data_IF_462401713593
#
_entry.id   IF_462401713593
#
_cell.length_a   1.000
_cell.length_b   1.000
_cell.length_c   1.000
_cell.angle_alpha   90.00
_cell.angle_beta   90.00
_cell.angle_gamma   90.00
#
_symmetry.space_group_name_H-M   'P 1'
#
loop_
_entity.id
_entity.type
_entity.pdbx_description
1 polymer ?
#
# COMPACT_ATOMS: atom_id res chain seq x y z
N UNK A 1 6.93 -26.40 24.53
CA UNK A 1 6.12 -25.15 24.03
C UNK A 1 6.69 -24.74 22.85
N UNK A 2 6.67 -25.25 21.91
CA UNK A 2 7.38 -25.24 20.89
C UNK A 2 6.75 -24.63 19.72
N UNK A 3 6.23 -23.51 19.45
CA UNK A 3 5.66 -22.58 18.49
C UNK A 3 6.37 -23.00 16.79
N UNK A 4 5.32 -23.96 16.24
CA UNK A 4 5.53 -23.95 14.89
C UNK A 4 4.78 -22.99 13.98
N UNK A 5 6.13 -22.32 13.41
CA UNK A 5 5.65 -21.55 12.55
C UNK A 5 5.71 -22.23 11.23
N UNK A 6 4.36 -22.53 10.55
CA UNK A 6 3.58 -23.23 9.27
C UNK A 6 4.05 -21.84 8.25
N UNK A 7 5.50 -21.46 7.23
CA UNK A 7 5.43 -21.09 6.43
C UNK A 7 4.80 -22.18 5.51
N UNK A 8 3.45 -22.73 4.94
CA UNK A 8 3.42 -23.34 4.03
C UNK A 8 3.70 -22.78 2.26
N UNK A 9 5.24 -22.49 1.86
CA UNK A 9 5.44 -22.23 0.49
C UNK A 9 4.72 -23.78 -0.08
N UNK A 10 3.67 -24.28 -0.67
CA UNK A 10 3.81 -24.87 -1.84
C UNK A 10 4.00 -24.39 -2.94
N UNK A 11 5.31 -24.65 -3.46
CA UNK A 11 5.58 -25.07 -4.66
C UNK A 11 4.70 -25.96 -5.23
N UNK A 12 3.71 -26.30 -6.50
CA UNK A 12 3.06 -27.28 -6.76
C UNK A 12 3.73 -27.60 -7.73
N UNK A 13 5.37 -28.59 -8.21
CA UNK A 13 5.35 -29.85 -8.84
C UNK A 13 4.64 -30.75 -8.64
N UNK A 14 3.90 -31.39 -10.08
CA UNK A 14 2.90 -32.16 -10.16
C UNK A 14 3.70 -33.45 -11.01
N UNK A 15 4.23 -33.88 -9.68
CA UNK A 15 4.74 -35.90 -9.70
C UNK A 15 3.75 -37.13 -10.39
N UNK A 16 2.98 -37.24 -11.22
CA UNK A 16 2.44 -38.40 -11.92
C UNK A 16 2.46 -37.86 -13.13
N UNK A 17 2.40 -38.92 -14.77
CA UNK A 17 3.32 -40.41 -14.89
C UNK A 17 2.84 -40.56 -16.14
N UNK A 18 4.07 -41.00 -17.04
CA UNK A 18 4.00 -41.97 -18.24
C UNK A 18 3.20 -41.41 -19.06
N UNK A 19 3.65 -40.99 -20.12
CA UNK A 19 3.39 -41.59 -21.39
C UNK A 19 2.98 -40.51 -22.69
N UNK A 20 3.69 -40.52 -23.76
CA UNK A 20 3.70 -40.37 -24.70
C UNK A 20 3.04 -38.61 -25.58
N UNK A 21 3.91 -37.77 -26.12
CA UNK A 21 4.03 -37.15 -27.22
C UNK A 21 5.47 -36.08 -27.59
N UNK A 22 5.88 -36.35 -28.42
CA UNK A 22 6.73 -35.54 -28.74
C UNK A 22 6.13 -34.32 -29.21
N UNK A 23 5.87 -33.42 -28.53
CA UNK A 23 5.86 -31.59 -29.22
C UNK A 23 7.22 -30.77 -28.69
N UNK A 24 7.54 -30.19 -29.42
CA UNK A 24 8.86 -29.03 -29.99
C UNK A 24 9.25 -28.48 -28.84
N UNK A 25 10.29 -28.23 -27.82
CA UNK A 25 11.20 -27.55 -27.43
C UNK A 25 10.87 -26.43 -27.85
N UNK A 26 10.30 -25.38 -27.72
CA UNK A 26 10.27 -24.42 -27.71
C UNK A 26 10.69 -23.20 -26.48
N UNK A 27 12.27 -23.16 -26.61
CA UNK A 27 13.44 -22.42 -26.06
C UNK A 27 12.43 -21.27 -25.02
N UNK A 28 12.64 -20.84 -23.85
CA UNK A 28 12.08 -19.59 -23.28
C UNK A 28 12.08 -18.29 -24.45
N UNK A 29 11.35 -17.67 -24.65
CA UNK A 29 11.16 -16.67 -25.41
C UNK A 29 12.15 -15.82 -25.07
N UNK A 30 13.01 -14.61 -25.55
CA UNK A 30 13.82 -14.07 -25.46
C UNK A 30 13.39 -12.64 -24.54
N UNK A 31 14.20 -12.33 -23.45
CA UNK A 31 13.97 -11.47 -22.56
C UNK A 31 13.89 -10.16 -23.95
N UNK A 32 13.16 -9.41 -23.13
CA UNK A 32 12.42 -7.61 -23.76
C UNK A 32 13.60 -7.11 -23.78
N UNK A 33 13.68 -7.07 -25.22
CA UNK A 33 15.25 -6.10 -25.82
C UNK A 33 15.08 -4.76 -25.26
N UNK A 34 14.27 -3.96 -24.45
CA UNK A 34 14.12 -2.83 -23.47
C UNK A 34 14.40 -2.70 -22.46
N UNK A 35 15.48 -3.26 -21.91
CA UNK A 35 15.72 -3.70 -20.88
C UNK A 35 16.16 -2.40 -20.36
N UNK A 36 16.19 -1.21 -20.13
CA UNK A 36 16.21 -0.33 -19.51
C UNK A 36 16.62 -0.24 -18.00
N UNK A 37 17.74 -0.27 -17.30
CA UNK A 37 17.82 -0.75 -15.92
C UNK A 37 16.64 0.50 -15.25
N UNK A 38 15.92 0.48 -14.04
CA UNK A 38 15.60 1.00 -13.25
C UNK A 38 15.89 2.14 -13.00
N UNK A 39 15.39 3.45 -12.70
CA UNK A 39 15.96 4.88 -12.59
C UNK A 39 15.66 4.58 -10.89
N UNK A 40 17.15 5.01 -10.19
CA UNK A 40 17.79 5.05 -9.00
C UNK A 40 18.35 6.06 -8.69
N UNK A 41 17.66 6.64 -7.33
CA UNK A 41 18.46 7.62 -6.67
C UNK A 41 18.84 7.53 -5.19
N UNK A 42 20.14 7.92 -5.04
CA UNK A 42 20.83 7.89 -4.05
C UNK A 42 20.60 9.52 -3.04
N UNK A 43 19.76 9.24 -2.23
CA UNK A 43 19.45 10.57 -1.39
C UNK A 43 20.84 10.67 -0.22
N UNK A 44 21.03 11.72 0.73
CA UNK A 44 20.79 13.06 0.02
C UNK A 44 20.85 13.07 -1.63
N UNK A 45 20.89 13.57 -2.40
CA UNK A 45 21.24 14.29 -3.74
C UNK A 45 22.52 15.04 -3.66
N UNK A 46 23.50 15.00 -4.78
CA UNK A 46 24.45 16.10 -4.53
C UNK A 46 24.59 17.50 -4.26
N UNK A 47 23.06 18.08 -4.04
CA UNK A 47 22.62 19.23 -3.52
C UNK A 47 22.16 19.32 -2.13
N UNK A 48 21.98 18.15 -1.31
CA UNK A 48 22.19 17.53 -0.06
C UNK A 48 20.30 17.57 -0.13
N UNK A 49 19.59 17.41 -0.94
CA UNK A 49 18.07 16.95 -0.88
C UNK A 49 17.79 16.30 -0.54
N UNK A 50 16.78 15.69 0.01
CA UNK A 50 16.28 14.16 0.53
C UNK A 50 15.07 13.90 -0.25
N UNK A 51 15.19 14.14 -1.60
CA UNK A 51 14.22 13.76 -2.59
C UNK A 51 14.33 13.37 -4.37
N UNK A 52 14.02 12.62 -5.06
CA UNK A 52 14.43 12.40 -6.23
C UNK A 52 14.13 13.17 -7.01
N UNK A 53 15.58 14.18 -7.46
CA UNK A 53 15.45 14.55 -8.93
C UNK A 53 14.86 14.71 -10.33
N UNK A 54 14.25 13.58 -10.37
CA UNK A 54 13.30 13.22 -11.31
C UNK A 54 11.85 12.97 -10.62
N UNK A 55 10.89 13.12 -11.71
CA UNK A 55 9.20 12.74 -11.13
C UNK A 55 9.14 11.81 -11.90
N UNK A 56 8.91 10.39 -11.79
CA UNK A 56 7.78 9.89 -12.67
C UNK A 56 6.35 10.18 -12.36
N UNK A 57 6.09 9.21 -13.21
CA UNK A 57 4.21 9.42 -13.09
C UNK A 57 3.44 7.89 -13.33
N UNK A 58 2.78 7.77 -12.39
CA UNK A 58 2.29 7.01 -12.72
C UNK A 58 1.07 6.69 -13.51
N UNK A 59 0.87 5.48 -14.47
CA UNK A 59 -0.53 5.69 -14.95
C UNK A 59 -1.96 5.62 -14.23
N UNK A 60 -2.62 6.75 -15.10
CA UNK A 60 -3.83 6.52 -14.40
C UNK A 60 -4.77 5.53 -14.53
N UNK A 61 -5.48 5.15 -13.63
CA UNK A 61 -6.42 3.95 -13.62
C UNK A 61 -7.10 3.77 -15.28
N UNK A 62 -6.91 2.98 -16.06
CA UNK A 62 -8.11 2.91 -17.38
C UNK A 62 -8.52 1.17 -17.49
N UNK A 63 -9.70 1.87 -18.33
CA UNK A 63 -9.81 0.06 -18.68
C UNK A 63 -11.45 -0.21 -17.04
N UNK A 64 -11.39 -1.69 -17.56
CA UNK A 64 -12.44 -2.33 -16.68
C UNK A 64 -12.01 -2.85 -15.57
N UNK A 65 -12.40 -2.36 -14.31
CA UNK A 65 -12.05 -3.37 -13.01
C UNK A 65 -13.53 -3.69 -12.59
N UNK A 66 -13.16 -4.99 -11.42
CA UNK A 66 -14.13 -5.74 -10.77
C UNK A 66 -14.08 -5.93 -9.19
N UNK A 67 -15.24 -5.93 -8.71
CA UNK A 67 -15.54 -5.98 -7.04
C UNK A 67 -16.72 -7.42 -6.86
N UNK A 68 -15.47 -7.94 -5.92
CA UNK A 68 -16.69 -9.12 -5.39
C UNK A 68 -17.27 -8.85 -4.17
N UNK A 69 -18.47 -8.46 -4.00
CA UNK A 69 -19.22 -8.89 -2.43
C UNK A 69 -19.28 -9.90 -2.09
N UNK A 70 -18.99 -10.38 -1.74
CA UNK A 70 -19.61 -11.56 -0.90
C UNK A 70 -21.10 -11.55 -0.40
N UNK A 71 -22.14 -12.32 -0.70
CA UNK A 71 -23.29 -12.88 -0.72
C UNK A 71 -24.07 -12.06 -1.61
N UNK A 72 -23.86 -11.07 -1.78
CA UNK A 72 -24.40 -10.35 -2.81
C UNK A 72 -24.27 -10.72 -4.88
N UNK A 73 -23.06 -10.33 -5.40
CA UNK A 73 -22.72 -10.70 -6.86
C UNK A 73 -21.45 -10.23 -6.95
N UNK A 74 -20.77 -10.08 -8.18
CA UNK A 74 -19.62 -9.90 -8.46
C UNK A 74 -20.06 -8.37 -9.67
N UNK A 75 -19.40 -7.39 -9.40
CA UNK A 75 -19.67 -6.17 -10.42
C UNK A 75 -18.51 -6.00 -11.23
N UNK A 76 -18.90 -5.17 -12.20
CA UNK A 76 -17.59 -4.41 -13.06
C UNK A 76 -18.02 -3.13 -13.00
N UNK A 77 -17.12 -2.48 -13.20
CA UNK A 77 -16.89 -0.84 -13.41
C UNK A 77 -15.89 -0.52 -14.21
N UNK A 78 -16.15 0.62 -14.96
CA UNK A 78 -14.72 1.37 -15.98
C UNK A 78 -14.73 2.29 -14.64
N UNK A 79 -12.86 2.15 -14.73
CA UNK A 79 -12.24 3.26 -14.27
C UNK A 79 -12.01 5.22 -14.69
N UNK A 80 -12.58 4.95 -15.78
CA UNK A 80 -12.67 6.34 -16.46
C UNK A 80 -13.87 7.15 -15.83
N UNK A 81 -15.18 6.20 -15.09
CA UNK A 81 -16.11 6.64 -14.63
C UNK A 81 -15.98 6.85 -13.32
N UNK A 82 -15.35 6.75 -12.45
CA UNK A 82 -14.99 6.76 -10.64
C UNK A 82 -14.58 8.15 -10.50
N UNK A 83 -14.97 9.03 -9.61
CA UNK A 83 -15.04 10.16 -9.59
C UNK A 83 -14.24 10.00 -7.71
N UNK A 84 -13.31 10.68 -7.57
CA UNK A 84 -12.29 10.56 -6.02
C UNK A 84 -13.52 11.46 -5.07
N UNK A 85 -13.61 10.46 -3.67
CA UNK A 85 -14.52 11.59 -2.97
C UNK A 85 -13.18 12.34 -2.01
N UNK A 86 -11.71 11.99 -2.05
CA UNK A 86 -10.64 12.30 -1.35
C UNK A 86 -10.25 13.35 -2.58
N UNK A 87 -10.67 14.56 -2.94
CA UNK A 87 -10.09 15.90 -3.58
C UNK A 87 -8.83 16.30 -3.12
N UNK A 88 -9.01 16.59 -1.41
CA UNK A 88 -7.62 16.51 -0.44
C UNK A 88 -6.85 15.62 -0.95
N UNK A 89 -6.52 14.56 -0.97
CA UNK A 89 -5.62 13.42 -1.09
C UNK A 89 -5.26 13.24 -2.42
N UNK A 90 -6.35 12.90 -3.52
CA UNK A 90 -5.96 12.13 -4.81
C UNK A 90 -5.74 13.19 -5.31
N UNK A 91 -5.10 13.09 -6.77
CA UNK A 91 -5.04 13.88 -7.86
C UNK A 91 -6.47 13.74 -8.95
N UNK A 92 -6.70 14.82 -9.71
CA UNK A 92 -7.14 14.44 -10.72
C UNK A 92 -7.29 13.39 -11.68
N UNK A 93 -8.11 11.78 -11.80
CA UNK A 93 -8.02 10.84 -12.51
C UNK A 93 -7.29 9.89 -12.11
N UNK A 94 -6.92 9.86 -10.70
CA UNK A 94 -6.43 9.18 -9.30
C UNK A 94 -7.64 9.23 -7.89
N UNK A 95 -8.28 7.65 -8.00
CA UNK A 95 -9.12 7.66 -6.89
C UNK A 95 -8.84 6.42 -5.82
N UNK A 96 -9.71 6.11 -4.95
CA UNK A 96 -9.72 5.59 -3.76
C UNK A 96 -10.20 3.72 -4.12
N UNK A 97 -10.06 3.35 -3.42
CA UNK A 97 -11.04 1.51 -3.78
C UNK A 97 -12.54 2.28 -3.08
N UNK A 98 -12.43 2.65 -1.96
CA UNK A 98 -13.67 3.48 -1.59
C UNK A 98 -14.39 4.18 -2.96
N UNK A 99 -14.11 4.56 -3.56
CA UNK A 99 -14.71 5.55 -4.53
C UNK A 99 -15.26 4.70 -5.69
N UNK A 100 -15.08 3.44 -6.00
CA UNK A 100 -15.41 2.16 -6.73
C UNK A 100 -16.48 1.39 -6.02
N UNK A 101 -17.06 1.56 -4.98
CA UNK A 101 -18.47 1.39 -4.59
C UNK A 101 -19.46 2.44 -4.47
N UNK A 102 -19.07 3.94 -4.53
CA UNK A 102 -19.74 4.77 -4.60
C UNK A 102 -20.00 4.82 -6.04
N UNK A 103 -19.19 4.46 -7.29
CA UNK A 103 -19.61 4.57 -8.65
C UNK A 103 -20.52 3.14 -8.61
N UNK A 104 -20.38 1.73 -8.33
CA UNK A 104 -21.21 1.03 -8.14
C UNK A 104 -22.75 1.41 -7.81
N UNK A 105 -22.93 1.75 -6.58
CA UNK A 105 -24.22 2.80 -6.09
C UNK A 105 -24.81 3.75 -7.37
N UNK A 106 -23.95 4.93 -7.59
CA UNK A 106 -24.44 5.63 -8.87
C UNK A 106 -24.67 4.88 -10.15
N UNK A 107 -24.47 3.78 -10.46
CA UNK A 107 -24.76 3.16 -11.80
C UNK A 107 -25.97 2.46 -10.91
N UNK A 108 -26.80 1.94 -9.40
CA UNK A 108 -27.68 1.33 -9.28
C UNK A 108 -27.83 -0.14 -9.26
N UNK A 109 -25.84 -0.29 -8.92
CA UNK A 109 -25.74 -1.65 -8.83
C UNK A 109 -26.03 -2.48 -7.65
N UNK A 110 -25.17 -1.19 -6.62
CA UNK A 110 -25.95 -1.76 -5.36
C UNK A 110 -26.76 -0.45 -4.66
N UNK A 111 -26.97 -0.73 -3.31
CA UNK A 111 -27.30 0.68 -2.46
C UNK A 111 -26.76 0.85 -1.55
N UNK A 112 -25.70 1.73 -1.37
CA UNK A 112 -24.46 1.80 -0.65
C UNK A 112 -25.36 3.40 0.63
N UNK A 113 -24.78 2.87 1.64
CA UNK A 113 -25.64 3.53 2.52
C UNK A 113 -23.95 4.06 3.58
N UNK A 114 -23.27 5.05 3.28
CA UNK A 114 -22.45 5.58 4.06
C UNK A 114 -21.69 7.51 4.63
N UNK A 115 -21.16 7.54 5.13
CA UNK A 115 -20.81 8.74 6.04
C UNK A 115 -19.45 9.16 5.64
N UNK A 116 -18.85 10.54 6.15
CA UNK A 116 -17.32 10.89 6.42
C UNK A 116 -17.71 11.28 7.79
N UNK A 117 -16.73 10.50 8.33
CA UNK A 117 -16.27 10.50 10.24
C UNK A 117 -15.18 11.32 10.00
N UNK A 118 -15.30 12.95 10.15
CA UNK A 118 -14.35 13.81 10.31
C UNK A 118 -13.07 13.18 11.70
N UNK A 119 -14.23 12.80 13.00
CA UNK A 119 -13.06 12.14 14.17
C UNK A 119 -12.42 10.58 13.46
N UNK A 120 -12.25 10.56 12.39
CA UNK A 120 -11.90 9.30 12.26
C UNK A 120 -10.75 9.47 11.21
N UNK A 121 -11.78 11.05 10.04
CA UNK A 121 -10.74 11.36 8.87
C UNK A 121 -10.93 10.49 8.08
N UNK A 122 -12.03 9.55 8.09
CA UNK A 122 -12.38 8.51 6.61
C UNK A 122 -14.35 8.37 6.29
N UNK A 123 -14.23 7.75 5.42
CA UNK A 123 -15.49 7.31 4.91
C UNK A 123 -15.86 6.19 5.36
N UNK A 124 -17.38 5.92 5.86
CA UNK A 124 -17.45 4.42 6.35
C UNK A 124 -18.70 4.29 5.89
N UNK A 125 -18.96 2.75 5.38
CA UNK A 125 -19.89 2.21 4.69
C UNK A 125 -20.92 2.04 6.15
N UNK A 126 -22.33 2.59 6.28
CA UNK A 126 -22.98 2.34 7.19
C UNK A 126 -23.94 0.95 6.59
N UNK A 127 -24.09 0.55 5.23
CA UNK A 127 -24.84 -0.59 4.67
C UNK A 127 -24.50 -0.67 3.31
N UNK A 128 -24.55 -1.86 2.82
CA UNK A 128 -24.61 -2.43 1.36
C UNK A 128 -25.88 -2.67 1.27
N UNK A 129 -27.04 -2.94 0.50
CA UNK A 129 -28.55 -2.82 0.38
C UNK A 129 -29.36 -3.89 1.39
N UNK A 130 -29.14 -2.19 2.34
CA UNK A 130 -29.27 -2.08 3.93
C UNK A 130 -28.60 -3.65 4.53
N UNK A 131 -27.60 -4.46 4.17
CA UNK A 131 -27.25 -5.04 5.32
C UNK A 131 -25.57 -4.24 5.86
N UNK A 132 -25.47 -4.52 7.23
CA UNK A 132 -24.50 -3.81 7.97
C UNK A 132 -23.06 -4.42 7.68
N UNK A 133 -21.66 -3.86 8.34
CA UNK A 133 -20.67 -4.49 8.69
C UNK A 133 -20.05 -4.91 7.64
N UNK A 134 -19.89 -4.46 6.52
CA UNK A 134 -18.99 -4.66 5.57
C UNK A 134 -17.54 -4.15 5.46
N UNK A 135 -16.75 -5.20 5.26
CA UNK A 135 -15.36 -4.72 5.67
C UNK A 135 -14.39 -5.26 3.78
N UNK A 136 -13.17 -4.85 3.65
CA UNK A 136 -12.60 -4.95 2.23
C UNK A 136 -11.87 -5.43 2.48
N UNK A 137 -11.12 -6.43 1.17
CA UNK A 137 -9.88 -7.09 1.33
C UNK A 137 -9.35 -6.41 -0.56
N UNK A 138 -8.14 -5.88 -0.24
CA UNK A 138 -7.89 -5.93 -1.67
C UNK A 138 -6.45 -6.69 -1.79
N UNK A 139 -6.23 -6.95 -3.28
CA UNK A 139 -4.97 -7.51 -4.05
C UNK A 139 -4.67 -6.46 -5.27
N UNK A 140 -3.28 -6.49 -5.32
CA UNK A 140 -3.03 -6.14 -6.62
C UNK A 140 -2.41 -6.99 -7.70
N UNK A 141 -2.26 -6.02 -9.23
CA UNK A 141 -1.76 -7.36 -9.90
C UNK A 141 -0.40 -8.25 -9.41
N UNK A 142 -0.61 -9.32 -9.58
CA UNK A 142 0.08 -10.85 -9.29
C UNK A 142 0.58 -11.01 -7.22
N UNK A 143 -0.47 -10.12 -6.96
CA UNK A 143 -0.40 -10.11 -5.40
C UNK A 143 -1.77 -11.25 -4.64
N UNK A 144 -1.71 -11.53 -3.31
CA UNK A 144 -2.47 -11.95 -2.48
C UNK A 144 -3.48 -11.38 -1.73
N UNK A 145 -4.80 -11.44 -0.99
CA UNK A 145 -5.59 -10.90 -0.22
C UNK A 145 -5.06 -10.70 0.66
N UNK A 146 -4.60 -9.77 1.64
CA UNK A 146 -4.13 -9.27 2.90
C UNK A 146 -5.24 -9.16 3.89
N UNK A 147 -5.51 -9.25 4.96
CA UNK A 147 -5.90 -8.77 5.94
C UNK A 147 -5.47 -7.30 6.35
N UNK A 148 -6.41 -6.49 6.11
CA UNK A 148 -6.04 -5.05 6.29
C UNK A 148 -6.78 -4.10 7.50
N UNK A 149 -6.74 -3.70 8.10
CA UNK A 149 -6.94 -2.29 8.75
C UNK A 149 -6.76 -1.10 8.08
N UNK A 150 -7.12 -0.64 6.89
CA UNK A 150 -6.45 0.63 6.24
C UNK A 150 -7.93 1.18 5.80
N UNK A 151 -7.76 2.74 6.08
CA UNK A 151 -8.74 3.39 5.38
C UNK A 151 -8.83 3.22 3.68
N UNK A 152 -10.20 2.44 3.66
CA UNK A 152 -10.46 2.33 2.38
C UNK A 152 -10.56 3.59 1.25
N UNK A 153 -11.15 4.63 1.83
CA UNK A 153 -11.12 6.25 0.94
C UNK A 153 -9.46 6.05 0.87
N UNK A 154 -8.47 5.87 1.71
CA UNK A 154 -7.16 6.25 1.77
C UNK A 154 -6.19 5.04 0.55
N UNK A 155 -6.79 4.02 0.54
CA UNK A 155 -6.32 2.97 -0.53
C UNK A 155 -6.70 3.27 -1.68
N UNK A 156 -5.29 3.52 -2.77
CA UNK A 156 -4.89 3.96 -4.15
C UNK A 156 -5.61 2.56 -5.13
N UNK A 157 -6.56 3.22 -5.69
CA UNK A 157 -6.69 1.82 -7.04
C UNK A 157 -5.77 2.11 -8.02
N UNK A 158 -5.08 0.71 -8.41
CA UNK A 158 -4.29 0.58 -9.66
C UNK A 158 -4.99 -0.34 -10.70
N UNK A 159 -5.09 0.11 -11.93
CA UNK A 159 -5.50 -1.29 -12.67
C UNK A 159 -5.28 -2.61 -12.53
N UNK A 160 -6.09 -3.44 -12.90
CA UNK A 160 -6.19 -4.76 -12.75
C UNK A 160 -6.08 -4.99 -10.32
N UNK A 161 -6.26 -3.89 -10.08
CA UNK A 161 -6.80 -4.43 -8.73
C UNK A 161 -7.77 -5.05 -8.71
N UNK A 162 -7.70 -6.02 -7.58
CA UNK A 162 -9.27 -7.21 -7.22
C UNK A 162 -9.70 -6.70 -5.72
N UNK A 163 -10.74 -6.18 -5.73
CA UNK A 163 -11.69 -5.75 -4.55
C UNK A 163 -12.79 -7.04 -4.11
N UNK A 164 -12.42 -6.82 -3.00
CA UNK A 164 -13.26 -7.48 -2.33
C UNK A 164 -13.85 -7.54 -0.76
N UNK A 165 -15.35 -7.47 -0.85
CA UNK A 165 -16.05 -6.90 0.00
C UNK A 165 -16.47 -8.47 1.12
N UNK A 166 -17.01 -8.29 2.12
CA UNK A 166 -17.17 -9.33 3.21
C UNK A 166 -17.84 -8.56 4.50
N UNK A 167 -18.72 -9.53 4.96
CA UNK A 167 -19.03 -9.05 6.29
C UNK A 167 -18.35 -9.59 7.68
N UNK A 168 -17.78 -8.19 8.49
CA UNK A 168 -16.82 -8.34 9.21
C UNK A 168 -17.61 -8.41 10.49
N UNK A 169 -16.81 -8.76 11.57
CA UNK A 169 -17.87 -8.68 13.19
C UNK A 169 -17.61 -7.11 14.04
N UNK A 170 -18.69 -6.93 14.33
CA UNK A 170 -19.03 -5.71 14.56
C UNK A 170 -17.66 -5.24 16.26
N UNK A 171 -17.40 -6.67 17.12
CA UNK A 171 -16.29 -5.89 17.40
C UNK A 171 -14.69 -6.20 16.68
N UNK A 172 -14.23 -6.37 15.63
CA UNK A 172 -13.63 -6.00 14.87
C UNK A 172 -13.12 -5.13 14.27
N UNK A 173 -14.66 -5.25 13.44
CA UNK A 173 -14.81 -3.06 12.72
C UNK A 173 -14.71 -2.38 13.78
N UNK A 174 -15.18 -2.53 15.05
CA UNK A 174 -15.16 -0.99 16.52
C UNK A 174 -14.11 -1.13 17.02
N UNK A 175 -12.61 -2.10 16.95
CA UNK A 175 -11.46 -2.19 16.41
C UNK A 175 -10.94 -1.12 15.68
N UNK A 176 -10.82 -1.58 14.61
CA UNK A 176 -10.70 -0.96 13.07
C UNK A 176 -11.14 0.79 13.42
N UNK A 177 -12.06 1.10 13.66
CA UNK A 177 -12.41 2.15 13.70
C UNK A 177 -11.80 3.53 14.61
N UNK A 178 -11.36 2.45 15.87
CA UNK A 178 -11.42 3.13 17.30
C UNK A 178 -9.87 3.72 16.59
N UNK A 179 -8.79 2.62 16.02
CA UNK A 179 -8.00 3.14 15.41
C UNK A 179 -7.76 4.62 14.31
N UNK A 180 -8.41 4.40 14.31
CA UNK A 180 -8.56 5.80 12.72
C UNK A 180 -8.90 6.95 13.85
N UNK A 181 -9.64 6.89 14.64
CA UNK A 181 -10.08 7.80 15.72
C UNK A 181 -8.98 8.34 16.87
N UNK A 182 -7.94 7.32 17.31
CA UNK A 182 -6.56 7.58 17.99
C UNK A 182 -6.03 8.06 16.98
N UNK A 183 -5.45 7.92 15.46
CA UNK A 183 -4.68 8.89 14.76
C UNK A 183 -4.95 9.98 14.72
N UNK A 184 -6.14 10.37 14.71
CA UNK A 184 -6.95 11.63 14.66
C UNK A 184 -6.47 12.12 15.78
N UNK A 185 -6.97 11.80 16.75
CA UNK A 185 -6.69 12.10 17.99
C UNK A 185 -5.43 12.52 18.28
N UNK A 186 -4.15 12.04 17.90
CA UNK A 186 -2.46 12.32 18.26
C UNK A 186 -2.29 13.35 16.96
N UNK A 187 -2.91 13.42 15.47
CA UNK A 187 -2.54 14.69 14.81
C UNK A 187 -3.70 15.78 15.77
N UNK A 188 -4.63 16.19 16.18
CA UNK A 188 -5.11 16.89 16.85
C UNK A 188 -4.18 17.79 17.92
N UNK A 189 -3.85 16.57 18.80
CA UNK A 189 -3.19 16.58 19.93
C UNK A 189 -1.34 17.20 19.40
N UNK A 190 -1.37 17.05 18.80
CA UNK A 190 -0.24 17.76 17.72
C UNK A 190 0.02 19.32 16.87
N UNK A 191 -1.59 19.61 17.04
CA UNK A 191 -1.31 20.47 16.18
C UNK A 191 -1.06 20.71 14.79
N UNK A 192 -2.07 19.21 14.45
CA UNK A 192 -1.69 19.39 12.94
C UNK A 192 -0.54 18.76 12.34
N UNK A 193 0.62 18.03 13.44
CA UNK A 193 2.17 18.31 13.03
C UNK A 193 1.69 16.27 13.22
N UNK A 194 2.34 15.53 12.25
CA UNK A 194 2.27 14.15 12.13
C UNK A 194 3.55 13.95 13.02
N UNK A 195 3.42 13.11 14.37
CA UNK A 195 4.81 12.30 14.93
C UNK A 195 4.18 11.44 15.05
N UNK A 196 5.31 10.19 14.53
CA UNK A 196 5.53 9.34 15.74
C UNK A 196 5.64 8.61 16.27
N UNK A 197 5.12 8.46 17.45
CA UNK A 197 5.92 7.84 19.00
C UNK A 197 6.78 6.73 18.48
N UNK A 198 7.17 5.81 17.65
CA UNK A 198 8.62 5.13 17.08
C UNK A 198 8.30 4.47 15.73
N UNK A 199 9.47 4.66 15.45
CA UNK A 199 10.18 4.14 14.33
C UNK A 199 11.02 3.22 14.50
N UNK A 200 11.08 2.18 13.69
CA UNK A 200 11.89 1.19 13.60
C UNK A 200 12.56 0.65 12.19
N UNK A 201 13.78 0.57 12.06
CA UNK A 201 14.31 0.20 11.23
C UNK A 201 15.33 -0.78 11.77
N UNK A 202 15.20 -2.28 11.20
CA UNK A 202 15.93 -3.45 11.56
C UNK A 202 15.82 -4.10 10.27
N UNK A 203 17.39 -3.99 10.09
CA UNK A 203 17.98 -4.47 8.26
C UNK A 203 19.07 -5.17 8.81
N UNK A 204 19.68 -6.38 8.09
CA UNK A 204 21.18 -6.81 8.52
C UNK A 204 22.30 -6.73 8.88
N UNK A 205 22.43 -4.97 8.92
CA UNK A 205 23.42 -4.42 9.32
C UNK A 205 23.31 -3.47 10.58
N UNK A 206 22.25 -2.84 10.37
CA UNK A 206 21.48 -1.67 11.09
C UNK A 206 20.22 -2.24 11.95
N UNK A 207 20.43 -1.66 12.85
CA UNK A 207 19.39 -1.67 13.79
C UNK A 207 18.73 -0.26 14.70
N UNK A 208 17.68 0.58 14.15
CA UNK A 208 17.69 1.64 14.48
C UNK A 208 16.71 2.11 15.47
N UNK A 209 16.43 2.46 16.24
CA UNK A 209 14.96 3.00 17.03
C UNK A 209 14.71 4.32 17.06
N UNK A 210 13.95 5.17 16.41
CA UNK A 210 13.43 6.52 17.07
C UNK A 210 12.26 6.82 17.82
N UNK A 211 12.19 7.54 18.40
CA UNK A 211 11.25 8.05 19.17
C UNK A 211 10.46 9.44 18.87
N UNK A 212 9.19 9.50 18.88
CA UNK A 212 8.61 11.10 18.76
C UNK A 212 9.10 11.51 17.13
N UNK A 213 8.97 10.81 16.32
CA UNK A 213 9.54 11.24 14.90
C UNK A 213 8.78 12.14 14.21
N UNK A 214 8.89 13.01 14.20
CA UNK A 214 8.10 14.28 13.27
C UNK A 214 8.42 13.66 11.64
N UNK A 215 7.17 13.92 11.20
CA UNK A 215 7.34 13.32 9.46
C UNK A 215 6.80 14.70 8.95
N UNK A 216 7.43 15.47 8.20
CA UNK A 216 6.98 16.25 7.15
C UNK A 216 6.49 15.77 5.82
N UNK A 217 5.88 16.03 5.20
CA UNK A 217 5.49 15.99 3.13
C UNK A 217 6.63 16.66 2.84
N UNK A 218 7.31 15.47 1.64
CA UNK A 218 7.96 15.67 0.73
C UNK A 218 7.71 15.74 -0.78
N UNK A 219 6.17 15.44 -1.09
CA UNK A 219 5.38 15.65 -1.92
C UNK A 219 6.29 14.78 -3.31
N UNK A 220 6.79 13.43 -3.03
CA UNK A 220 7.50 12.65 -3.80
C UNK A 220 6.36 11.94 -4.52
N UNK A 221 4.85 12.14 -4.81
CA UNK A 221 4.29 11.39 -5.12
C UNK A 221 3.20 12.74 -6.40
N UNK A 222 3.33 13.84 -6.46
CA UNK A 222 2.68 14.74 -6.53
C UNK A 222 1.92 14.67 -8.03
N UNK A 223 2.37 13.19 -8.56
CA UNK A 223 1.47 12.77 -9.75
C UNK A 223 -0.01 11.88 -9.65
N UNK A 224 -0.09 11.45 -8.01
CA UNK A 224 -1.17 10.80 -7.56
C UNK A 224 -1.31 11.81 -6.55
N UNK A 225 -0.96 12.32 -5.39
CA UNK A 225 -1.41 12.76 -4.22
C UNK A 225 -1.36 14.50 -4.49
N UNK A 226 -2.04 14.96 -3.80
CA UNK A 226 -2.55 16.19 -3.25
C UNK A 226 -1.44 16.43 -2.61
N UNK A 227 -0.59 17.71 -3.31
CA UNK A 227 0.63 18.96 -2.29
C UNK A 227 0.63 18.58 -0.57
N UNK A 228 1.11 18.33 0.32
CA UNK A 228 1.43 18.31 1.61
C UNK A 228 0.63 16.48 1.71
N UNK A 229 -0.02 15.98 0.95
CA UNK A 229 -0.04 14.59 1.92
C UNK A 229 0.90 13.88 2.29
N UNK A 230 1.01 13.02 3.68
CA UNK A 230 2.04 12.57 3.67
C UNK A 230 2.04 11.16 3.89
N UNK A 231 2.80 10.38 3.40
CA UNK A 231 3.26 8.93 3.49
C UNK A 231 3.97 8.07 4.05
N UNK A 232 4.13 7.03 4.19
CA UNK A 232 4.90 6.21 4.97
C UNK A 232 6.16 6.60 4.28
N UNK A 233 6.83 6.71 3.23
CA UNK A 233 8.20 7.28 2.44
C UNK A 233 8.69 8.37 3.35
N UNK A 234 7.60 9.18 3.84
CA UNK A 234 8.11 10.72 4.27
C UNK A 234 8.78 10.22 5.41
N UNK A 235 8.39 9.18 6.10
CA UNK A 235 9.20 8.75 7.34
C UNK A 235 10.54 8.73 7.29
N UNK A 236 11.19 8.11 6.66
CA UNK A 236 12.78 8.22 5.94
C UNK A 236 13.32 9.16 5.47
N UNK A 237 12.33 9.81 5.20
CA UNK A 237 12.78 11.44 4.24
C UNK A 237 13.15 12.23 5.08
N UNK A 238 12.25 12.14 5.94
CA UNK A 238 12.53 13.36 7.25
C UNK A 238 13.34 12.73 8.02
N UNK A 239 13.81 11.56 8.56
CA UNK A 239 14.87 11.30 9.37
C UNK A 239 16.17 10.72 8.77
N UNK A 240 16.39 11.22 7.29
CA UNK A 240 17.38 11.73 6.20
C UNK A 240 17.73 13.19 6.55
N UNK A 241 16.42 14.26 6.86
CA UNK A 241 16.29 15.29 6.55
C UNK A 241 17.12 15.78 8.06
N UNK A 242 16.97 15.20 9.22
CA UNK A 242 17.14 15.26 10.68
C UNK A 242 18.90 14.72 11.46
N UNK A 243 19.32 14.35 9.57
CA UNK A 243 20.22 13.51 9.83
C UNK A 243 20.35 12.23 10.29
N UNK A 244 19.68 11.38 10.85
CA UNK A 244 19.53 10.12 11.55
C UNK A 244 19.47 9.35 10.68
N UNK A 245 19.48 9.59 9.22
CA UNK A 245 20.04 8.33 8.42
C UNK A 245 21.44 9.06 7.36
N UNK A 246 22.31 8.35 6.73
CA UNK A 246 23.22 8.55 6.01
C UNK A 246 22.75 9.20 4.58
N UNK A 247 22.30 7.47 4.00
CA UNK A 247 22.18 7.21 2.67
C UNK A 247 20.73 6.67 2.49
N UNK A 248 20.18 6.62 1.41
CA UNK A 248 18.57 6.49 1.31
C UNK A 248 18.26 5.98 -0.30
N UNK A 249 18.79 4.81 -0.65
CA UNK A 249 18.32 4.75 -2.28
C UNK A 249 16.99 4.20 -2.64
N UNK A 250 16.21 4.85 -3.54
CA UNK A 250 15.23 4.76 -3.87
C UNK A 250 15.19 4.73 -5.92
N UNK A 251 14.38 3.46 -5.64
CA UNK A 251 14.56 3.31 -7.05
C UNK A 251 12.97 2.82 -7.65
N UNK A 252 12.52 3.48 -8.89
CA UNK A 252 11.22 3.96 -9.54
C UNK A 252 11.07 2.59 -10.28
N UNK A 253 10.11 1.26 -9.98
CA UNK A 253 9.19 0.55 -10.81
C UNK A 253 8.01 0.44 -11.48
N UNK A 254 8.00 1.01 -12.51
CA UNK A 254 6.99 0.29 -13.60
C UNK A 254 6.43 -0.90 -13.82
N UNK A 255 7.36 -2.02 -13.64
CA UNK A 255 6.87 -3.40 -13.42
C UNK A 255 7.69 -4.02 -12.55
N UNK A 256 6.77 -5.04 -11.56
CA UNK A 256 8.15 -5.97 -10.83
C UNK A 256 7.48 -7.09 -11.89
N UNK A 257 8.39 -8.26 -11.88
CA UNK A 257 7.72 -9.52 -11.89
C UNK A 257 6.89 -9.41 -13.16
N UNK A 258 5.60 -10.21 -12.76
CA UNK A 258 4.27 -9.87 -13.66
C UNK A 258 3.06 -8.94 -12.99
N UNK A 259 3.66 -8.23 -11.37
CA UNK A 259 3.46 -7.10 -11.26
C UNK A 259 3.25 -6.12 -12.22
N UNK A 260 2.20 -5.63 -13.04
CA UNK A 260 1.83 -4.31 -13.73
C UNK A 260 0.78 -3.85 -13.82
N UNK A 261 0.27 -3.14 -13.27
CA UNK A 261 1.27 -1.33 -13.08
C UNK A 261 1.96 -1.80 -11.26
N UNK A 262 3.21 -1.57 -11.36
CA UNK A 262 3.22 -1.04 -10.14
C UNK A 262 3.31 0.47 -9.84
N UNK A 263 4.32 1.27 -11.02
CA UNK A 263 4.07 2.87 -10.81
C UNK A 263 4.37 3.36 -9.37
N UNK A 264 5.46 3.26 -8.68
CA UNK A 264 6.13 3.18 -7.31
C UNK A 264 7.71 3.44 -7.19
N UNK A 265 8.01 4.18 -6.25
CA UNK A 265 9.19 3.80 -5.84
C UNK A 265 9.62 3.35 -4.65
N UNK A 266 10.60 2.30 -4.77
CA UNK A 266 10.78 1.09 -4.01
C UNK A 266 12.00 1.41 -2.40
N UNK A 267 12.10 1.12 -1.60
CA UNK A 267 13.42 1.40 -0.65
C UNK A 267 14.49 0.37 -0.96
N UNK A 268 15.59 0.53 -1.73
CA UNK A 268 16.61 -0.27 -1.96
C UNK A 268 17.80 0.03 -1.40
N UNK A 269 17.65 0.84 -0.19
CA UNK A 269 18.61 0.78 0.61
C UNK A 269 18.74 1.77 2.04
N UNK A 270 18.90 1.41 3.30
CA UNK A 270 18.84 2.32 3.83
C UNK A 270 19.89 2.38 5.05
N UNK A 271 20.94 3.34 4.88
CA UNK A 271 22.39 3.00 4.98
C UNK A 271 23.08 2.18 4.71
N UNK A 272 24.05 1.03 5.70
CA UNK A 272 25.00 0.08 4.92
C UNK A 272 23.71 -1.09 4.56
N UNK A 273 22.80 -1.00 4.68
CA UNK A 273 22.31 -1.81 4.48
C UNK A 273 21.12 -1.98 2.83
N UNK A 274 21.34 -2.74 2.04
CA UNK A 274 21.13 -2.52 0.65
C UNK A 274 20.80 -4.21 -0.06
N UNK A 275 19.35 -3.74 -0.56
CA UNK A 275 18.43 -5.09 -1.17
C UNK A 275 19.23 -5.63 -2.19
N UNK A 276 19.60 -7.00 -2.31
CA UNK A 276 20.34 -8.63 -3.06
C UNK A 276 19.14 -8.86 -3.78
N UNK A 277 19.00 -9.47 -4.81
CA UNK A 277 18.35 -10.87 -4.98
C UNK A 277 16.56 -10.75 -4.50
N UNK A 278 15.98 -11.36 -4.08
CA UNK A 278 14.91 -11.25 -3.37
C UNK A 278 15.04 -10.58 -1.82
N UNK A 279 16.02 -10.40 -1.22
CA UNK A 279 15.76 -9.65 0.01
C UNK A 279 16.06 -8.02 -0.02
N UNK A 280 15.12 -7.87 1.02
CA UNK A 280 15.24 -6.41 0.66
C UNK A 280 14.28 -5.75 2.16
N UNK A 281 14.13 -4.47 1.68
CA UNK A 281 13.26 -3.80 3.05
C UNK A 281 11.79 -4.17 3.00
N UNK A 282 10.58 -4.95 3.46
CA UNK A 282 9.54 -4.16 3.58
C UNK A 282 8.90 -3.40 4.84
N UNK A 283 7.53 -3.23 5.17
CA UNK A 283 7.57 -1.97 5.86
C UNK A 283 6.20 -2.52 6.38
N UNK A 284 5.61 -1.75 7.56
CA UNK A 284 4.12 -1.74 7.81
C UNK A 284 4.12 -0.50 8.89
N UNK A 285 2.91 0.35 9.55
CA UNK A 285 2.45 1.27 9.63
C UNK A 285 1.27 1.36 10.09
N UNK A 286 0.60 1.55 11.18
CA UNK A 286 -0.63 1.67 11.55
C UNK A 286 -0.67 1.51 13.11
N UNK A 287 -1.61 1.55 13.73
CA UNK A 287 -1.85 1.04 15.49
C UNK A 287 -1.14 -0.85 15.75
N UNK A 288 -0.47 -0.42 17.04
CA UNK A 288 0.54 -2.11 17.42
C UNK A 288 -0.26 -2.98 17.19
N UNK A 289 -2.17 -2.63 18.38
CA UNK A 289 -2.92 -4.07 18.18
C UNK A 289 -2.90 -5.13 16.73
N UNK A 290 -2.22 -4.31 15.51
CA UNK A 290 -2.65 -5.26 14.03
C UNK A 290 -1.13 -4.87 13.32
N UNK A 291 -0.23 -5.30 14.42
CA UNK A 291 1.05 -5.34 13.79
C UNK A 291 0.92 -6.62 12.98
N UNK A 292 2.47 -6.77 11.72
CA UNK A 292 2.66 -7.54 11.15
C UNK A 292 1.39 -8.08 10.35
N UNK A 293 1.06 -9.05 10.04
CA UNK A 293 0.58 -9.67 9.02
C UNK A 293 -1.29 -9.79 9.73
N UNK A 294 -1.19 -8.84 10.68
CA UNK A 294 -2.47 -8.90 11.49
C UNK A 294 -3.66 -7.49 11.27
N UNK A 295 -2.70 -7.04 10.12
CA UNK A 295 -3.29 -5.74 9.39
C UNK A 295 -2.67 -4.77 8.82
N UNK A 296 -1.94 -4.31 9.78
CA UNK A 296 -0.63 -3.41 9.45
C UNK A 296 0.22 -3.33 8.44
N UNK A 297 0.71 -4.62 7.82
CA UNK A 297 1.38 -5.15 6.76
C UNK A 297 0.49 -4.83 5.54
N UNK A 298 0.78 -4.64 4.82
CA UNK A 298 0.42 -4.21 3.25
C UNK A 298 0.90 -4.16 2.50
N UNK A 299 0.09 -4.20 0.92
CA UNK A 299 0.92 -3.99 -0.04
C UNK A 299 0.64 -2.73 -0.71
N UNK A 300 0.40 -1.58 0.44
CA UNK A 300 0.72 -0.23 -0.34
C UNK A 300 2.07 0.14 -0.57
N UNK A 301 2.56 0.37 -1.70
CA UNK A 301 4.15 0.86 -1.66
C UNK A 301 3.90 2.14 -0.82
N UNK A 302 5.40 2.30 -0.19
CA UNK A 302 5.64 3.35 0.80
C UNK A 302 5.46 5.14 0.18
N UNK A 303 5.75 4.99 -0.51
CA UNK A 303 5.50 6.73 -1.65
C UNK A 303 3.71 6.89 -1.97
N UNK A 304 2.75 6.20 -1.55
CA UNK A 304 1.77 6.05 -2.16
C UNK A 304 0.51 5.81 -1.00
N UNK A 305 0.98 5.27 0.05
CA UNK A 305 0.89 4.87 1.43
C UNK A 305 0.34 6.13 2.27
N UNK A 306 -0.29 6.99 2.05
CA UNK A 306 -1.10 8.26 2.87
C UNK A 306 -0.94 7.79 4.77
N UNK A 307 -0.60 8.64 5.61
CA UNK A 307 -1.03 8.17 6.99
C UNK A 307 -0.98 9.50 7.59
N UNK A 308 -2.15 9.25 8.06
CA UNK A 308 -2.49 10.31 9.50
C UNK A 308 -2.00 11.01 10.90
N UNK A 309 -1.76 9.61 11.38
CA UNK A 309 -0.60 9.76 12.66
C UNK A 309 -0.46 8.37 13.56
N UNK A 310 0.15 7.35 12.38
CA UNK A 310 0.01 6.03 12.91
C UNK A 310 0.59 6.09 14.19
N UNK A 311 0.66 5.27 15.10
CA UNK A 311 0.91 4.92 16.56
C UNK A 311 3.04 4.34 16.40
N UNK A 312 2.77 3.54 15.50
CA UNK A 312 4.08 3.22 14.72
C UNK A 312 4.21 3.19 13.90
N UNK A 313 5.75 2.91 13.11
CA UNK A 313 6.43 2.70 11.35
C UNK A 313 7.59 1.60 11.87
N UNK A 314 7.61 0.17 10.97
CA UNK A 314 8.58 -0.59 11.18
C UNK A 314 9.35 -0.57 9.54
N UNK A 315 10.37 -0.54 9.25
CA UNK A 315 10.71 -1.06 8.13
C UNK A 315 11.61 -2.54 8.78
N UNK A 316 11.71 -3.44 8.12
CA UNK A 316 12.16 -4.72 8.52
C UNK A 316 12.60 -5.64 7.04
N UNK A 317 13.65 -6.42 7.58
CA UNK A 317 14.53 -7.46 5.78
C UNK A 317 13.89 -8.88 6.20
N UNK A 318 13.57 -8.97 4.92
CA UNK A 318 12.97 -10.06 4.60
C UNK A 318 13.39 -10.63 3.45
N UNK A 319 13.44 -11.77 2.72
CA UNK A 319 14.22 -12.41 1.92
C UNK A 319 13.07 -13.36 1.62
N UNK A 320 12.20 -13.27 0.38
CA UNK A 320 11.32 -14.04 -0.65
C UNK A 320 12.05 -15.30 -1.12
#
# INVERSE_FOLDING_TARGET
MFLTIVISVVLSISCDGSDSDAGANTLPSPVDSNNQLPDSYILPSSDGEWVPQQTHKARQPVGMGTVDIKGIDKFSFNDLDVETLRPDIFQPGHFSVFDVLVQLDKQGDIDLEYHFDGAMDTHIIDAIDGQPHWWYEVRYSDGWYETNVFRMDMYPYKDDTDIRLFRQSDDRLAQICRTFGDEVRRLTGNNGQVIIPEVVIDGPKTNFRFTDVVVTSHDVRRDVLQPGVITALDILLSLGEQAELSDLKLTWYDRIGEADPVDSYWTEQIDDDISFGGCGFVYETGPREFSSFSGSHIHIPSDVRTIVSPEYALWFWICL
#
